data_IF_213091415670
#
_entry.id   IF_213091415670
#
_cell.length_a   1.000
_cell.length_b   1.000
_cell.length_c   1.000
_cell.angle_alpha   90.00
_cell.angle_beta   90.00
_cell.angle_gamma   90.00
#
_symmetry.space_group_name_H-M   'P 1'
#
loop_
_entity.id
_entity.type
_entity.pdbx_description
1 polymer ?
#
# COMPACT_ATOMS: atom_id res chain seq x y z
N UNK A 1 -60.65 25.36 -1.60
CA UNK A 1 -60.73 23.61 -2.41
C UNK A 1 -59.22 23.19 -1.98
N UNK A 2 -58.41 22.90 -1.14
CA UNK A 2 -57.20 21.83 -1.09
C UNK A 2 -56.73 22.32 -2.02
N UNK A 3 -55.12 21.97 -2.34
CA UNK A 3 -54.02 21.66 -1.27
C UNK A 3 -52.75 22.18 -1.76
N UNK A 4 -51.56 22.71 -0.93
CA UNK A 4 -50.44 23.41 -0.69
C UNK A 4 -49.07 22.16 -1.12
N UNK A 5 -48.57 22.37 -2.31
CA UNK A 5 -47.77 21.42 -2.35
C UNK A 5 -46.41 22.41 -1.67
N UNK A 6 -45.84 21.57 -0.71
CA UNK A 6 -44.67 21.86 0.16
C UNK A 6 -43.48 21.36 -0.37
N UNK A 7 -42.41 21.88 -0.39
CA UNK A 7 -40.84 21.47 -0.55
C UNK A 7 -40.64 20.41 -0.05
N UNK A 8 -39.37 20.12 -0.25
CA UNK A 8 -38.40 18.89 0.25
C UNK A 8 -38.18 17.35 -0.29
N UNK A 9 -37.01 16.99 -0.78
CA UNK A 9 -36.56 15.70 -0.90
C UNK A 9 -35.16 15.62 -1.11
N UNK A 10 -34.36 16.18 -0.24
CA UNK A 10 -32.67 16.36 0.06
C UNK A 10 -32.67 14.31 0.97
N UNK A 11 -32.26 13.69 0.12
CA UNK A 11 -32.31 12.17 1.13
C UNK A 11 -31.15 12.12 1.86
N UNK A 12 -31.71 12.25 2.95
CA UNK A 12 -30.65 12.41 4.55
C UNK A 12 -30.17 10.93 4.57
N UNK A 13 -29.16 11.36 5.51
CA UNK A 13 -28.38 9.80 5.25
C UNK A 13 -28.90 8.79 6.52
N UNK A 14 -29.38 7.31 5.98
CA UNK A 14 -29.46 5.98 6.74
C UNK A 14 -28.77 6.39 7.98
N UNK A 15 -29.44 6.72 8.73
CA UNK A 15 -29.62 6.07 10.56
C UNK A 15 -29.65 5.13 10.60
N UNK A 16 -28.26 4.06 10.68
CA UNK A 16 -28.04 2.62 11.15
C UNK A 16 -28.14 2.35 12.68
N UNK A 17 -29.09 1.86 13.13
CA UNK A 17 -29.58 1.61 13.94
C UNK A 17 -28.50 0.20 14.67
N UNK A 18 -27.86 0.87 15.84
CA UNK A 18 -27.24 -0.06 16.87
C UNK A 18 -27.98 -1.81 16.92
N UNK A 19 -27.01 -2.55 16.88
CA UNK A 19 -27.16 -4.14 17.39
C UNK A 19 -27.63 -5.18 15.87
N UNK A 20 -26.04 -5.36 15.73
CA UNK A 20 -26.12 -7.03 15.27
C UNK A 20 -25.11 -7.71 16.76
N UNK A 21 -26.18 -8.71 17.65
CA UNK A 21 -25.42 -9.40 18.55
C UNK A 21 -24.80 -10.22 17.99
N UNK A 22 -23.21 -10.58 18.40
CA UNK A 22 -22.78 -11.83 18.72
C UNK A 22 -20.86 -11.80 18.40
N UNK A 23 -20.52 -10.72 17.37
CA UNK A 23 -19.40 -11.30 17.16
C UNK A 23 -18.62 -9.96 18.22
N UNK A 24 -18.07 -10.62 19.27
CA UNK A 24 -16.80 -9.56 19.66
C UNK A 24 -15.49 -8.60 18.59
N UNK A 25 -16.06 -8.25 18.24
CA UNK A 25 -14.72 -6.82 17.39
C UNK A 25 -14.10 -6.30 19.06
N UNK A 26 -13.30 -6.68 18.63
CA UNK A 26 -11.98 -5.94 19.83
C UNK A 26 -12.03 -5.14 19.70
N UNK A 27 -12.90 -3.68 19.79
CA UNK A 27 -12.11 -2.45 19.58
C UNK A 27 -10.84 -1.89 20.04
N UNK A 28 -10.24 -1.52 18.68
CA UNK A 28 -8.76 -1.01 18.67
C UNK A 28 -8.95 0.58 19.65
N UNK A 29 -9.40 0.45 20.49
CA UNK A 29 -9.11 1.59 21.49
C UNK A 29 -7.90 1.48 21.63
N UNK A 30 -6.99 2.02 21.08
CA UNK A 30 -5.34 2.09 21.36
C UNK A 30 -4.74 3.25 20.20
N UNK A 31 -5.29 3.89 19.13
CA UNK A 31 -4.58 4.49 18.67
C UNK A 31 -4.11 5.64 19.82
N UNK A 32 -2.94 5.64 20.56
CA UNK A 32 -2.71 7.24 20.84
C UNK A 32 -2.26 8.21 20.25
N UNK A 33 -2.54 9.17 20.24
CA UNK A 33 -2.20 10.38 19.57
C UNK A 33 -0.61 10.68 19.69
N UNK A 34 0.10 9.93 18.50
CA UNK A 34 1.37 10.28 18.99
C UNK A 34 1.46 12.06 18.66
N UNK A 35 2.54 12.60 19.25
CA UNK A 35 2.80 14.24 19.24
C UNK A 35 2.74 14.47 18.11
N UNK A 36 1.95 15.60 18.06
CA UNK A 36 2.06 16.88 17.34
C UNK A 36 3.40 17.15 16.78
N UNK A 37 4.00 16.94 15.98
CA UNK A 37 5.17 17.25 15.43
C UNK A 37 5.07 18.71 14.54
N UNK A 38 5.03 19.86 14.82
CA UNK A 38 4.80 20.96 14.35
C UNK A 38 5.57 21.32 13.41
N UNK A 39 5.05 20.66 12.08
CA UNK A 39 5.50 21.72 10.57
C UNK A 39 4.37 20.91 9.31
N UNK A 40 3.21 21.30 8.98
CA UNK A 40 2.48 20.76 8.32
C UNK A 40 2.63 21.14 6.46
N UNK A 41 3.64 21.94 6.55
CA UNK A 41 3.57 22.51 5.49
C UNK A 41 5.03 22.58 4.66
N UNK A 42 5.74 21.50 5.17
CA UNK A 42 6.91 20.60 4.86
C UNK A 42 6.87 19.85 3.73
N UNK A 43 6.73 20.17 2.29
CA UNK A 43 6.35 18.50 1.45
C UNK A 43 7.80 17.52 2.05
N UNK A 44 6.77 16.37 2.58
CA UNK A 44 7.70 15.23 2.99
C UNK A 44 7.68 14.28 1.86
N UNK A 45 9.68 14.81 1.42
CA UNK A 45 10.00 13.45 0.10
C UNK A 45 10.60 12.56 0.61
N UNK A 46 10.28 11.31 0.17
CA UNK A 46 11.26 10.27 -0.24
C UNK A 46 12.61 10.86 0.10
N UNK A 47 13.64 10.08 1.03
CA UNK A 47 14.89 10.57 0.84
C UNK A 47 15.65 10.00 -0.14
N UNK A 48 16.91 10.53 -0.50
CA UNK A 48 17.17 9.93 -1.91
C UNK A 48 18.35 8.84 -1.76
N UNK A 49 18.83 8.17 -0.12
CA UNK A 49 19.02 6.90 0.05
C UNK A 49 18.08 6.18 -0.13
N UNK A 50 17.09 6.24 0.04
CA UNK A 50 16.00 5.33 0.39
C UNK A 50 15.76 4.90 -1.66
N UNK A 51 15.63 6.01 -2.28
CA UNK A 51 15.04 5.31 -3.66
C UNK A 51 16.54 4.92 -4.23
N UNK A 52 18.07 5.60 -4.18
CA UNK A 52 19.09 4.64 -4.33
C UNK A 52 19.15 2.98 -3.49
N UNK A 53 18.53 2.73 -2.95
CA UNK A 53 18.65 1.94 -2.40
C UNK A 53 17.67 0.57 -2.82
N UNK A 54 16.13 1.57 -3.49
CA UNK A 54 15.44 0.79 -4.04
C UNK A 54 15.74 0.49 -5.63
N UNK A 55 16.20 1.56 -6.33
CA UNK A 55 17.84 1.17 -7.34
C UNK A 55 18.35 0.22 -7.04
N UNK A 56 19.18 -0.33 -6.25
CA UNK A 56 20.06 -1.16 -6.52
C UNK A 56 19.41 -2.19 -6.06
N UNK A 57 18.18 -2.31 -5.33
CA UNK A 57 17.50 -3.52 -5.64
C UNK A 57 16.58 -4.09 -6.69
N UNK A 58 16.16 -3.04 -7.25
CA UNK A 58 15.99 -3.29 -8.75
C UNK A 58 17.18 -4.03 -9.57
N UNK A 59 18.34 -3.61 -9.61
CA UNK A 59 19.13 -3.93 -10.55
C UNK A 59 19.85 -5.08 -9.83
N UNK A 60 19.62 -5.46 -8.53
CA UNK A 60 20.30 -6.89 -8.13
C UNK A 60 19.17 -7.92 -8.90
N UNK A 61 18.09 -7.61 -8.71
CA UNK A 61 16.62 -8.36 -8.97
C UNK A 61 16.67 -8.60 -10.26
N UNK A 62 17.05 -7.94 -11.39
CA UNK A 62 17.60 -8.08 -12.75
C UNK A 62 18.98 -8.44 -13.03
N UNK A 63 19.92 -8.61 -12.60
CA UNK A 63 20.78 -9.32 -12.23
C UNK A 63 20.31 -10.99 -12.33
N UNK A 64 20.02 -11.17 -11.13
CA UNK A 64 19.48 -12.45 -10.97
C UNK A 64 18.50 -12.86 -11.73
N UNK A 65 17.91 -12.24 -12.10
CA UNK A 65 16.44 -13.30 -13.10
C UNK A 65 16.41 -13.15 -14.41
N UNK A 66 17.35 -11.82 -14.96
CA UNK A 66 17.40 -11.92 -16.30
C UNK A 66 16.01 -11.25 -17.14
N UNK A 67 16.01 -12.47 -18.17
CA UNK A 67 14.60 -11.99 -19.06
C UNK A 67 13.34 -12.28 -18.37
N UNK A 68 13.15 -12.80 -17.22
CA UNK A 68 12.25 -13.07 -16.14
C UNK A 68 12.42 -12.10 -15.20
N UNK A 69 13.07 -11.08 -14.73
CA UNK A 69 13.19 -10.00 -14.65
C UNK A 69 11.68 -8.91 -14.78
N UNK A 70 10.88 -8.02 -13.70
CA UNK A 70 10.13 -7.50 -14.29
C UNK A 70 10.60 -6.36 -15.58
N UNK A 71 11.73 -5.69 -14.85
CA UNK A 71 12.40 -5.35 -15.87
C UNK A 71 12.29 -5.26 -16.89
N UNK A 72 12.07 -7.07 -17.77
CA UNK A 72 11.97 -7.65 -18.93
C UNK A 72 10.83 -7.13 -19.61
N UNK A 73 10.94 -6.29 -20.96
CA UNK A 73 9.52 -6.08 -21.42
C UNK A 73 8.71 -7.54 -22.15
N UNK A 74 10.27 -8.23 -22.14
CA UNK A 74 9.02 -9.59 -22.50
C UNK A 74 7.99 -10.15 -21.60
N UNK A 75 8.28 -9.83 -20.14
CA UNK A 75 7.24 -10.19 -19.04
C UNK A 75 5.90 -9.53 -19.18
N UNK A 76 4.97 -10.34 -19.09
CA UNK A 76 3.49 -9.82 -19.23
C UNK A 76 3.11 -8.99 -17.81
N UNK A 77 1.86 -8.63 -17.41
CA UNK A 77 1.44 -8.19 -16.24
C UNK A 77 1.03 -9.13 -15.20
N UNK A 78 0.70 -10.50 -16.30
CA UNK A 78 0.00 -11.74 -15.53
C UNK A 78 1.23 -12.21 -14.66
N UNK A 79 2.93 -12.12 -15.25
CA UNK A 79 3.49 -12.69 -14.54
C UNK A 79 3.81 -11.59 -13.72
N UNK A 80 3.77 -9.92 -13.54
CA UNK A 80 4.44 -9.48 -12.90
C UNK A 80 3.54 -9.36 -11.83
N UNK A 81 2.27 -10.00 -11.42
CA UNK A 81 1.67 -9.82 -9.95
C UNK A 81 1.89 -10.38 -9.42
N UNK A 82 2.09 -11.91 -9.85
CA UNK A 82 2.60 -12.85 -8.76
C UNK A 82 3.86 -12.79 -8.47
N UNK A 83 4.89 -11.87 -8.54
CA UNK A 83 6.34 -11.85 -8.15
C UNK A 83 5.83 -10.24 -6.80
N UNK A 84 5.32 -9.25 -7.72
CA UNK A 84 5.06 -8.39 -6.65
C UNK A 84 4.00 -8.78 -5.32
N UNK A 85 3.42 -9.93 -5.08
CA UNK A 85 2.36 -10.62 -4.54
C UNK A 85 3.71 -11.14 -3.37
N UNK A 86 4.59 -12.19 -4.16
CA UNK A 86 5.09 -12.71 -3.49
C UNK A 86 6.16 -11.93 -2.53
N UNK A 87 6.72 -10.88 -2.46
CA UNK A 87 7.37 -9.79 -1.99
C UNK A 87 6.44 -9.30 -0.52
N UNK A 88 5.00 -8.78 -1.30
CA UNK A 88 4.12 -8.94 0.04
C UNK A 88 3.79 -10.03 0.86
N UNK A 89 4.11 -10.70 0.67
CA UNK A 89 3.86 -11.76 1.18
C UNK A 89 5.31 -12.02 2.38
N UNK A 90 6.38 -11.65 1.69
CA UNK A 90 7.62 -11.99 2.65
C UNK A 90 7.43 -10.76 3.52
N UNK A 91 7.06 -9.39 3.45
CA UNK A 91 6.56 -8.31 4.29
C UNK A 91 5.88 -8.58 5.32
N UNK A 92 4.82 -9.75 5.22
CA UNK A 92 3.57 -10.00 6.12
C UNK A 92 4.62 -11.20 7.02
N UNK A 93 5.35 -12.23 6.41
CA UNK A 93 5.80 -12.95 7.01
C UNK A 93 7.53 -12.63 8.23
N UNK A 94 7.91 -11.36 7.17
CA UNK A 94 8.77 -10.55 8.54
C UNK A 94 7.84 -10.23 9.61
N UNK A 95 6.80 -9.49 9.49
CA UNK A 95 5.64 -8.92 10.74
C UNK A 95 5.65 -10.12 11.38
N UNK A 96 5.09 -11.10 11.25
CA UNK A 96 4.13 -12.30 11.99
C UNK A 96 5.56 -13.05 12.64
N UNK A 97 6.69 -13.41 11.97
CA UNK A 97 7.37 -13.93 12.72
C UNK A 97 8.64 -13.05 13.59
N UNK A 98 8.53 -11.81 13.66
CA UNK A 98 8.84 -11.04 14.69
C UNK A 98 10.57 -10.87 14.28
N UNK A 99 10.69 -10.73 13.13
CA UNK A 99 12.20 -10.41 12.18
C UNK A 99 12.48 -8.97 12.57
N UNK A 100 13.72 -8.70 12.78
CA UNK A 100 14.43 -7.42 12.75
C UNK A 100 13.97 -6.80 11.84
N UNK A 101 14.25 -5.17 12.18
CA UNK A 101 14.33 -3.84 11.46
C UNK A 101 14.94 -3.64 10.59
N UNK A 102 15.95 -4.90 10.31
CA UNK A 102 16.77 -4.24 8.93
C UNK A 102 16.16 -5.46 7.95
N UNK A 103 15.89 -6.47 8.19
CA UNK A 103 14.98 -7.57 7.09
C UNK A 103 13.65 -6.99 7.48
N UNK A 104 12.42 -6.37 7.98
CA UNK A 104 11.64 -5.86 7.45
C UNK A 104 12.15 -4.66 6.67
N UNK A 105 12.86 -3.81 6.78
CA UNK A 105 13.41 -2.78 5.88
C UNK A 105 13.31 -3.94 4.32
N UNK A 106 14.75 -4.71 4.28
CA UNK A 106 14.69 -5.28 3.17
C UNK A 106 13.79 -5.82 2.07
N UNK A 107 12.25 -6.33 3.19
CA UNK A 107 11.45 -6.57 2.46
C UNK A 107 10.43 -5.70 1.78
N UNK A 108 10.57 -4.78 2.46
CA UNK A 108 9.90 -3.23 2.26
C UNK A 108 10.32 -2.72 0.85
N UNK A 109 11.86 -2.75 0.87
CA UNK A 109 12.53 -2.46 -0.56
C UNK A 109 12.66 -3.35 -1.94
N UNK A 110 12.45 -4.17 -1.75
CA UNK A 110 11.74 -5.29 -2.27
C UNK A 110 10.64 -4.93 -3.03
N UNK A 111 9.76 -5.26 -2.41
CA UNK A 111 8.35 -4.66 -2.80
C UNK A 111 8.07 -3.31 -3.52
N UNK A 112 8.78 -2.31 -3.09
CA UNK A 112 8.69 -1.29 -3.81
C UNK A 112 9.82 -1.26 -5.00
N UNK A 113 10.59 -2.30 -5.33
CA UNK A 113 11.67 -2.15 -6.48
C UNK A 113 10.86 -2.87 -7.71
N UNK A 114 10.06 -3.94 -7.47
CA UNK A 114 9.05 -4.54 -8.34
C UNK A 114 7.95 -3.26 -8.48
N UNK A 115 7.31 -2.83 -7.48
CA UNK A 115 6.08 -1.91 -7.83
C UNK A 115 6.77 -0.76 -8.47
N UNK A 116 8.07 -0.07 -8.73
CA UNK A 116 8.44 0.62 -9.29
C UNK A 116 8.50 0.37 -10.83
N UNK A 117 9.70 -1.16 -10.54
CA UNK A 117 10.05 -1.34 -12.20
C UNK A 117 9.07 -2.02 -13.08
N UNK A 118 7.68 -2.43 -12.02
CA UNK A 118 6.50 -2.07 -12.93
C UNK A 118 6.01 -1.01 -13.66
N UNK A 119 6.29 0.00 -13.31
CA UNK A 119 5.75 1.45 -13.60
C UNK A 119 6.39 1.97 -14.52
N UNK A 120 7.80 1.25 -14.56
CA UNK A 120 8.52 2.05 -15.75
C UNK A 120 8.54 1.26 -16.95
N UNK A 121 8.09 -0.32 -16.69
CA UNK A 121 7.35 -0.75 -18.03
C UNK A 121 6.04 -0.48 -18.39
N UNK A 122 5.45 0.00 -17.83
CA UNK A 122 3.91 0.70 -18.16
C UNK A 122 4.36 1.76 -18.88
N UNK A 123 5.56 2.77 -18.82
CA UNK A 123 5.86 4.17 -19.75
C UNK A 123 6.08 3.54 -20.94
N UNK A 124 7.04 2.43 -21.25
CA UNK A 124 7.82 2.14 -22.23
C UNK A 124 6.82 1.36 -23.32
N UNK A 125 5.40 1.50 -23.19
CA UNK A 125 4.22 0.83 -24.08
C UNK A 125 3.86 1.19 -25.27
#
# INVERSE_FOLDING_TARGET
MRETMRAHGRCSPITMGNELPGIALARVTGWQSGRHDQNVNTPRTIRPEILAEVEAEATRAHAKHGARSILSPALGDQARLPVLVEEVGEVARAMLEGADLDHLRAELVQVAAVALTWVEALRDR
#
